data_IF_404635373203
#
_entry.id   IF_404635373203
#
_cell.length_a   1.000
_cell.length_b   1.000
_cell.length_c   1.000
_cell.angle_alpha   90.00
_cell.angle_beta   90.00
_cell.angle_gamma   90.00
#
_symmetry.space_group_name_H-M   'P 1'
#
loop_
_entity.id
_entity.type
_entity.pdbx_description
1 polymer ?
#
# COMPACT_ATOMS: atom_id res chain seq x y z
N UNK A 1 -11.19 1.33 -22.28
CA UNK A 1 -10.43 2.57 -21.27
C UNK A 1 -10.79 2.99 -20.12
N UNK A 2 -12.05 3.06 -20.32
CA UNK A 2 -13.29 3.74 -18.99
C UNK A 2 -12.67 2.93 -17.68
N UNK A 3 -12.55 1.71 -17.73
CA UNK A 3 -12.13 0.30 -16.60
C UNK A 3 -10.63 1.17 -15.99
N UNK A 4 -10.05 0.90 -16.88
CA UNK A 4 -9.11 1.60 -16.84
C UNK A 4 -8.32 2.52 -16.45
N UNK A 5 -8.49 3.38 -16.89
CA UNK A 5 -8.89 4.71 -16.47
C UNK A 5 -9.26 5.00 -14.81
N UNK A 6 -10.65 4.62 -14.22
CA UNK A 6 -10.73 4.74 -13.19
C UNK A 6 -10.44 3.85 -12.28
N UNK A 7 -9.69 2.69 -12.61
CA UNK A 7 -9.05 1.99 -11.59
C UNK A 7 -7.70 2.87 -11.31
N UNK A 8 -7.06 3.37 -11.90
CA UNK A 8 -5.87 4.14 -12.29
C UNK A 8 -6.15 5.89 -11.30
N UNK A 9 -7.78 6.39 -11.72
CA UNK A 9 -7.91 7.55 -11.04
C UNK A 9 -7.64 7.20 -9.51
N UNK A 10 -8.21 6.08 -8.35
CA UNK A 10 -8.94 5.38 -7.76
C UNK A 10 -7.40 5.02 -6.76
N UNK A 11 -6.14 4.65 -7.99
CA UNK A 11 -4.77 4.12 -7.00
C UNK A 11 -3.81 5.17 -6.65
N UNK A 12 -3.69 5.84 -8.45
CA UNK A 12 -2.76 6.56 -8.45
C UNK A 12 -2.95 8.18 -7.88
N UNK A 13 -4.09 8.82 -8.72
CA UNK A 13 -4.54 10.11 -8.67
C UNK A 13 -5.33 10.44 -7.32
N UNK A 14 -6.02 9.72 -6.89
CA UNK A 14 -5.86 9.83 -5.24
C UNK A 14 -5.04 9.70 -4.49
N UNK A 15 -4.33 9.17 -4.55
CA UNK A 15 -2.88 9.00 -3.94
C UNK A 15 -2.07 9.69 -3.46
N UNK A 16 -2.00 10.85 -4.85
CA UNK A 16 -1.35 12.16 -5.21
C UNK A 16 -2.33 12.82 -4.62
N UNK A 17 -3.77 13.12 -4.85
CA UNK A 17 -4.21 14.05 -4.03
C UNK A 17 -4.28 14.30 -2.56
N UNK A 18 -4.43 13.21 -2.01
CA UNK A 18 -4.29 13.31 -0.30
C UNK A 18 -2.96 13.47 -0.45
N UNK A 19 -1.63 12.63 -0.99
CA UNK A 19 -0.31 12.74 -0.62
C UNK A 19 0.20 14.42 -0.30
N UNK A 20 -0.19 14.91 -1.54
CA UNK A 20 0.02 16.50 -1.50
C UNK A 20 -0.61 17.63 -0.74
N UNK A 21 -2.13 17.45 -0.07
CA UNK A 21 -2.91 17.89 0.68
C UNK A 21 -1.97 17.71 2.35
N UNK A 22 -1.94 16.21 2.40
CA UNK A 22 -1.59 15.84 4.04
C UNK A 22 0.20 16.45 3.97
N UNK A 23 1.18 16.38 2.96
CA UNK A 23 2.21 16.92 2.83
C UNK A 23 2.44 18.00 3.25
N UNK A 24 1.75 19.11 2.73
CA UNK A 24 1.78 20.55 3.06
C UNK A 24 1.63 20.94 4.28
N UNK A 25 0.33 20.04 5.13
CA UNK A 25 0.11 20.48 6.76
C UNK A 25 1.33 19.92 7.40
N UNK A 26 2.13 18.66 6.98
CA UNK A 26 3.00 18.48 7.67
C UNK A 26 4.27 19.03 7.29
N UNK A 27 5.04 19.64 6.55
CA UNK A 27 5.94 20.30 6.23
C UNK A 27 6.33 21.84 7.00
N UNK A 28 4.79 22.20 7.33
CA UNK A 28 4.64 23.55 8.11
C UNK A 28 5.15 23.19 9.54
N UNK A 29 4.97 22.17 10.46
CA UNK A 29 5.78 21.34 11.57
C UNK A 29 7.00 20.23 11.23
N UNK A 30 7.71 20.33 10.02
CA UNK A 30 8.44 19.04 9.61
C UNK A 30 8.33 17.90 10.10
N UNK A 31 6.79 17.52 10.56
CA UNK A 31 7.15 16.02 11.02
C UNK A 31 5.90 15.23 10.60
N UNK A 32 5.64 13.92 10.36
CA UNK A 32 4.09 13.33 9.98
C UNK A 32 4.86 12.01 9.32
N UNK A 33 3.75 11.11 9.09
CA UNK A 33 4.39 10.02 8.15
C UNK A 33 3.13 9.84 7.27
N UNK A 34 3.40 9.16 5.99
CA UNK A 34 2.59 8.94 5.29
C UNK A 34 2.94 7.72 4.96
N UNK A 35 1.38 6.72 4.50
CA UNK A 35 2.20 5.57 4.56
C UNK A 35 0.94 4.73 3.19
N UNK A 36 1.25 4.84 2.33
CA UNK A 36 0.77 4.10 0.92
C UNK A 36 0.25 2.68 1.33
N UNK A 37 -0.63 2.27 0.93
CA UNK A 37 -1.08 0.93 0.50
C UNK A 37 -0.82 0.42 -0.89
N UNK A 38 0.06 -0.45 -1.25
CA UNK A 38 0.52 -1.08 -2.30
C UNK A 38 -0.24 -3.12 -2.10
N UNK A 39 0.27 -3.31 -3.07
CA UNK A 39 -0.35 -5.12 -3.38
C UNK A 39 1.30 -5.45 -4.02
N UNK A 40 0.70 -6.83 -4.68
CA UNK A 40 1.66 -7.53 -5.21
C UNK A 40 1.63 -7.05 -6.48
N UNK A 41 0.56 -6.09 -6.91
CA UNK A 41 0.55 -5.71 -8.45
C UNK A 41 0.95 -4.49 -8.29
N UNK A 42 2.35 -4.12 -7.15
CA UNK A 42 2.43 -2.51 -7.55
C UNK A 42 4.37 -3.32 -8.05
N UNK A 43 4.37 -4.33 -7.32
CA UNK A 43 5.66 -5.42 -8.50
C UNK A 43 5.94 -6.32 -9.77
N UNK A 44 4.65 -6.46 -10.07
CA UNK A 44 4.27 -7.28 -11.12
C UNK A 44 2.77 -7.32 -11.25
N UNK A 45 2.55 -7.41 -12.43
CA UNK A 45 1.59 -7.69 -13.91
C UNK A 45 0.54 -9.24 -13.69
N UNK A 46 -0.15 -9.33 -13.22
CA UNK A 46 -1.10 -10.59 -13.69
C UNK A 46 -1.63 -10.81 -14.82
N UNK A 47 -1.99 -12.01 -14.78
CA UNK A 47 -3.32 -11.81 -16.49
C UNK A 47 -4.25 -11.73 -15.88
N UNK A 48 -5.57 -10.66 -16.53
CA UNK A 48 -6.62 -9.95 -16.21
C UNK A 48 -6.35 -8.86 -15.38
N UNK A 49 -5.45 -8.55 -14.44
CA UNK A 49 -5.22 -7.47 -13.69
C UNK A 49 -4.61 -6.22 -13.84
N UNK A 50 -4.07 -5.40 -15.52
CA UNK A 50 -3.53 -4.52 -16.26
C UNK A 50 -3.62 -3.61 -15.59
N UNK A 51 -5.28 -3.23 -15.68
CA UNK A 51 -5.30 -1.72 -14.67
C UNK A 51 -4.78 -1.89 -13.37
N UNK A 52 -5.34 -2.92 -12.59
CA UNK A 52 -4.84 -2.99 -10.97
C UNK A 52 -3.50 -2.82 -11.01
N UNK A 53 -2.99 -3.21 -11.95
CA UNK A 53 -1.41 -2.99 -11.63
C UNK A 53 -0.48 -1.86 -12.41
N UNK A 54 -1.51 -1.39 -13.34
CA UNK A 54 -0.68 -0.12 -13.41
C UNK A 54 -1.18 1.05 -12.41
N UNK A 55 -2.37 1.28 -12.31
CA UNK A 55 -2.57 1.60 -10.92
C UNK A 55 -1.79 1.33 -9.80
N UNK A 56 -1.37 0.07 -9.57
CA UNK A 56 -0.67 0.16 -8.17
C UNK A 56 1.07 0.56 -8.38
N UNK A 57 1.66 -0.02 -9.80
CA UNK A 57 2.53 0.51 -10.18
C UNK A 57 2.93 2.21 -10.11
N UNK A 58 2.23 3.02 -10.66
CA UNK A 58 1.76 4.37 -10.65
C UNK A 58 1.67 4.93 -8.99
N UNK A 59 1.36 4.24 -8.13
CA UNK A 59 1.01 4.93 -6.92
C UNK A 59 2.52 4.40 -6.08
N UNK A 60 3.54 3.17 -6.42
CA UNK A 60 4.46 2.95 -5.93
C UNK A 60 5.21 3.86 -6.31
N UNK A 61 5.49 4.30 -7.33
CA UNK A 61 6.39 5.32 -7.94
C UNK A 61 6.15 6.93 -7.24
N UNK A 62 5.31 7.12 -6.97
CA UNK A 62 4.39 8.05 -6.43
C UNK A 62 4.99 8.47 -4.97
N UNK A 63 4.60 6.97 -4.23
CA UNK A 63 5.35 7.14 -2.69
C UNK A 63 6.88 7.44 -3.15
N UNK A 64 7.60 6.63 -3.56
CA UNK A 64 9.35 6.91 -3.90
C UNK A 64 9.75 7.70 -4.52
N UNK A 65 9.15 8.90 -4.88
CA UNK A 65 9.02 10.46 -5.53
C UNK A 65 8.62 11.49 -4.13
N UNK A 66 7.88 10.90 -3.42
CA UNK A 66 7.47 11.69 -2.41
C UNK A 66 8.57 11.37 -0.66
N UNK A 67 8.59 10.21 -0.77
CA UNK A 67 9.95 9.46 0.31
C UNK A 67 11.22 10.36 -0.05
N UNK A 68 11.52 10.54 -1.29
CA UNK A 68 12.88 11.51 -1.61
C UNK A 68 12.61 12.83 -1.10
N UNK A 69 11.88 13.61 -1.81
CA UNK A 69 11.56 14.31 -1.57
C UNK A 69 11.46 15.10 -0.21
N UNK A 70 10.26 14.50 0.53
CA UNK A 70 9.72 14.72 1.80
C UNK A 70 10.53 14.10 3.16
N UNK A 71 11.49 12.99 3.15
CA UNK A 71 11.97 12.57 4.01
C UNK A 71 13.49 13.65 4.66
N UNK A 72 13.91 14.28 3.91
CA UNK A 72 15.08 15.23 4.03
C UNK A 72 14.28 16.60 4.91
N UNK A 73 13.19 16.73 4.84
CA UNK A 73 12.40 17.80 5.42
C UNK A 73 11.40 17.30 6.71
N UNK A 74 11.51 15.85 7.02
CA UNK A 74 11.26 15.18 8.31
C UNK A 74 9.77 14.59 8.19
N UNK A 75 9.53 14.15 7.12
CA UNK A 75 8.15 13.39 6.70
C UNK A 75 8.61 11.96 6.52
N UNK A 76 8.03 10.84 6.92
CA UNK A 76 8.27 9.69 6.97
C UNK A 76 7.49 9.17 5.50
N UNK A 77 7.53 9.08 4.50
CA UNK A 77 6.82 8.64 3.83
C UNK A 77 7.15 6.92 3.42
N UNK A 78 6.01 6.16 3.80
CA UNK A 78 6.37 4.57 3.46
C UNK A 78 5.90 3.93 2.12
N UNK A 79 5.74 2.67 2.14
CA UNK A 79 4.71 1.92 0.96
C UNK A 79 4.85 0.79 1.43
N UNK A 80 3.69 0.12 1.75
CA UNK A 80 3.39 -1.35 2.53
C UNK A 80 2.93 -1.99 1.23
N UNK A 81 3.29 -3.24 0.69
CA UNK A 81 3.10 -3.84 -0.15
C UNK A 81 2.00 -5.27 0.03
N UNK A 82 1.06 -5.48 0.22
CA UNK A 82 0.09 -6.12 1.17
C UNK A 82 -0.07 -7.37 -0.32
N UNK A 83 0.80 -8.59 0.03
CA UNK A 83 0.79 -9.41 -0.71
C UNK A 83 0.04 -11.17 -0.08
N UNK A 84 -1.43 -10.36 -0.08
CA UNK A 84 -1.93 -11.57 0.00
C UNK A 84 -3.85 -11.25 0.16
N UNK A 85 -5.01 -11.71 0.52
CA UNK A 85 -5.98 -11.23 0.87
C UNK A 85 -6.35 -11.12 2.35
N UNK A 86 -7.03 -9.85 2.46
CA UNK A 86 -7.27 -9.45 4.11
C UNK A 86 -8.53 -10.28 4.63
N UNK A 87 -8.48 -10.42 5.42
CA UNK A 87 -9.86 -11.05 6.13
C UNK A 87 -10.77 -9.72 6.47
N UNK A 88 -11.85 -9.91 5.41
CA UNK A 88 -13.28 -9.12 5.92
C UNK A 88 -14.58 -9.93 5.13
N UNK A 89 -15.30 -9.60 5.17
CA UNK A 89 -16.57 -9.67 4.40
C UNK A 89 -16.80 -9.22 3.17
N UNK A 90 -16.35 -8.32 2.77
CA UNK A 90 -15.69 -7.62 1.37
C UNK A 90 -15.40 -8.48 1.12
N UNK A 91 -14.04 -9.39 0.86
CA UNK A 91 -13.15 -9.57 0.39
C UNK A 91 -13.63 -11.52 0.45
N UNK A 92 -14.34 -11.78 1.36
CA UNK A 92 -15.44 -13.65 1.27
C UNK A 92 -16.30 -12.97 0.15
N UNK A 93 -17.02 -12.24 0.16
CA UNK A 93 -18.08 -12.10 -0.70
C UNK A 93 -17.25 -12.30 -2.15
N UNK A 94 -16.37 -10.84 -2.18
CA UNK A 94 -16.04 -10.87 -3.82
C UNK A 94 -14.76 -12.12 -4.68
N UNK A 95 -14.60 -12.92 -3.41
CA UNK A 95 -13.48 -13.64 -3.65
C UNK A 95 -13.69 -15.19 -3.07
N UNK A 96 -15.42 -15.59 -3.09
CA UNK A 96 -15.70 -16.73 -2.26
C UNK A 96 -14.72 -17.71 -2.05
N UNK A 97 -14.61 -18.45 -3.96
CA UNK A 97 -13.76 -19.75 -3.84
C UNK A 97 -12.41 -19.49 -3.52
N UNK A 98 -11.49 -18.34 -3.59
CA UNK A 98 -9.98 -18.04 -3.20
C UNK A 98 -9.96 -17.90 -2.30
N UNK A 99 -11.10 -17.23 -1.34
CA UNK A 99 -10.80 -16.90 0.35
C UNK A 99 -10.98 -18.41 1.15
N UNK A 100 -12.21 -19.71 0.23
CA UNK A 100 -12.03 -20.53 1.07
C UNK A 100 -11.10 -21.53 0.67
N UNK A 101 -10.29 -21.40 -0.43
CA UNK A 101 -9.04 -22.19 -1.10
C UNK A 101 -7.85 -21.82 -0.14
N UNK A 102 -8.05 -20.50 1.11
CA UNK A 102 -6.98 -20.06 1.50
C UNK A 102 -6.63 -21.23 3.03
N UNK A 103 -5.69 -21.86 3.50
CA UNK A 103 -5.90 -22.37 4.66
C UNK A 103 -5.27 -21.81 5.78
N UNK A 104 -5.43 -22.68 7.18
CA UNK A 104 -5.15 -21.59 8.19
C UNK A 104 -3.77 -21.05 8.29
N UNK A 105 -3.97 -19.85 8.62
CA UNK A 105 -2.82 -18.81 8.62
C UNK A 105 -2.45 -17.91 7.01
N UNK A 106 -3.33 -18.43 5.87
CA UNK A 106 -3.19 -18.13 4.80
C UNK A 106 -4.04 -16.93 3.97
N UNK A 107 -4.62 -15.88 5.00
CA UNK A 107 -5.19 -15.15 4.78
C UNK A 107 -4.34 -14.09 6.47
N UNK A 108 -4.74 -12.36 5.81
CA UNK A 108 -4.12 -11.66 6.84
C UNK A 108 -5.12 -11.17 7.73
N UNK A 109 -4.96 -10.79 9.00
CA UNK A 109 -5.71 -10.40 9.99
C UNK A 109 -5.23 -9.03 9.76
N UNK A 110 -6.65 -8.39 9.77
CA UNK A 110 -6.33 -7.05 9.91
C UNK A 110 -5.53 -6.08 11.15
N UNK A 111 -5.53 -6.92 12.30
CA UNK A 111 -4.81 -6.35 13.35
C UNK A 111 -3.42 -6.40 13.17
N UNK A 112 -2.77 -7.68 12.47
CA UNK A 112 -1.68 -7.95 12.30
C UNK A 112 -0.83 -6.78 11.40
N UNK A 113 -1.83 -6.72 10.47
CA UNK A 113 -1.68 -5.79 9.18
C UNK A 113 -1.28 -4.03 9.91
N UNK A 114 -2.41 -3.83 10.70
CA UNK A 114 -2.38 -2.82 11.48
C UNK A 114 -1.08 -2.27 12.33
N UNK A 115 -0.47 -3.54 12.88
CA UNK A 115 1.02 -3.73 13.62
C UNK A 115 1.69 -3.35 12.59
N UNK A 116 1.99 -3.57 11.27
CA UNK A 116 2.82 -3.28 10.25
C UNK A 116 2.78 -1.51 10.39
N UNK A 117 1.67 -1.11 10.17
CA UNK A 117 1.63 0.49 9.65
C UNK A 117 2.19 1.32 11.07
N UNK A 118 1.56 0.26 12.24
CA UNK A 118 2.08 1.46 13.16
C UNK A 118 3.62 1.26 13.85
N UNK A 119 4.37 -0.01 13.50
CA UNK A 119 5.22 -0.19 13.22
C UNK A 119 6.65 1.03 12.64
N UNK A 120 5.88 1.05 11.21
CA UNK A 120 6.49 2.10 10.19
C UNK A 120 5.68 3.57 11.08
N UNK A 121 5.09 4.07 11.30
CA UNK A 121 4.77 5.29 12.09
C UNK A 121 5.75 5.41 13.23
N UNK A 122 6.14 4.80 14.06
CA UNK A 122 7.05 4.43 15.17
C UNK A 122 8.52 4.92 14.88
N UNK A 123 8.92 4.10 13.91
CA UNK A 123 10.35 4.41 13.73
C UNK A 123 11.03 5.26 13.73
N UNK A 124 12.42 5.20 14.04
CA UNK A 124 13.31 6.90 14.94
C UNK A 124 13.63 7.11 13.34
N UNK A 125 13.54 8.47 13.33
CA UNK A 125 14.24 9.03 12.04
C UNK A 125 15.77 8.54 11.04
N UNK A 126 16.63 8.01 12.36
CA UNK A 126 17.58 7.27 11.58
C UNK A 126 17.10 6.37 10.90
N UNK A 127 16.01 5.61 10.98
CA UNK A 127 15.93 4.00 10.26
C UNK A 127 14.71 4.16 9.74
N UNK A 128 14.18 4.91 8.99
CA UNK A 128 12.55 4.81 8.22
C UNK A 128 13.14 3.68 7.21
N UNK A 129 11.91 2.79 7.47
CA UNK A 129 11.42 1.97 6.19
C UNK A 129 11.19 2.75 5.14
N UNK A 130 11.46 2.56 3.98
CA UNK A 130 10.28 3.22 2.68
C UNK A 130 9.21 2.15 1.95
N UNK A 131 9.77 0.73 2.09
CA UNK A 131 8.44 -0.21 1.58
C UNK A 131 9.00 -1.84 2.44
N UNK A 132 8.17 -1.78 3.10
CA UNK A 132 7.63 -3.07 3.51
C UNK A 132 6.36 -4.17 2.83
N UNK A 133 6.91 -5.18 2.77
CA UNK A 133 6.41 -6.40 2.20
C UNK A 133 5.56 -7.30 3.72
N UNK A 134 4.21 -7.28 3.24
CA UNK A 134 3.11 -7.87 4.26
C UNK A 134 2.26 -9.29 3.42
N UNK A 135 3.21 -10.60 3.99
CA UNK A 135 2.20 -11.32 3.55
C UNK A 135 1.80 -12.62 4.42
N UNK A 136 0.77 -13.71 3.92
CA UNK A 136 0.65 -15.21 4.75
C UNK A 136 2.15 -15.48 4.42
N UNK A 137 2.25 -16.53 5.71
CA UNK A 137 3.07 -17.72 5.33
C UNK A 137 3.10 -18.48 4.28
N UNK A 138 2.12 -18.75 4.03
CA UNK A 138 1.85 -20.03 3.06
C UNK A 138 1.46 -18.82 1.60
N UNK A 139 1.45 -17.53 1.40
CA UNK A 139 1.63 -17.43 0.08
C UNK A 139 2.50 -17.18 -0.79
N UNK A 140 2.91 -18.11 -2.16
CA UNK A 140 4.00 -18.00 -2.98
C UNK A 140 4.11 -17.01 -3.36
N UNK A 141 6.01 -16.60 -3.45
CA UNK A 141 6.45 -15.36 -3.93
C UNK A 141 6.30 -15.30 -5.67
#
# INVERSE_FOLDING_TARGET
PRVYQKVWEMCALAGFLMGREVAAKMLTRSEGTILFTGASASLRGGAGFSAFAGGKHALRALAQSMARELGPKGIHVGHVIVDGLIRNEATAEFLPDLYASKGEGGIIEPDDLADIYWHLHTQPRSAWTFEQDARPFSEPW
#
